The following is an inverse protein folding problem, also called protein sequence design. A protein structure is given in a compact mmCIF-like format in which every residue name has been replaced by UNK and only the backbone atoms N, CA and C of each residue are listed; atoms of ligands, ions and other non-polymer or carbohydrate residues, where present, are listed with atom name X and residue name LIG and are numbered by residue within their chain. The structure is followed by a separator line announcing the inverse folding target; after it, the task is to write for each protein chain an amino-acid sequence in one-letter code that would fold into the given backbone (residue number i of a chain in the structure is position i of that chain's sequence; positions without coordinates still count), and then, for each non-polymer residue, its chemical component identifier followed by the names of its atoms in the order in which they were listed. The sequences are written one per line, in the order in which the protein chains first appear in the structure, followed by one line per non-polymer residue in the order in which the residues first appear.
data_IF_999786797587
#
_entry.id   IF_999786797587
#
_cell.length_a   1.000
_cell.length_b   1.000
_cell.length_c   1.000
_cell.angle_alpha   90.00
_cell.angle_beta   90.00
_cell.angle_gamma   90.00
#
_symmetry.space_group_name_H-M   'P 1'
#
loop_
_entity.id
_entity.type
_entity.pdbx_description
1 polymer ?
#
# COMPACT_ATOMS: atom_id res chain seq x y z
N UNK A 1 35.64 19.19 -1.30
CA UNK A 1 34.12 19.19 -1.65
C UNK A 1 33.42 17.92 -1.24
N UNK A 2 33.00 17.91 -0.06
CA UNK A 2 32.35 16.44 0.39
C UNK A 2 30.70 16.51 0.57
N UNK A 3 30.03 15.74 -0.08
CA UNK A 3 28.25 15.32 -0.59
C UNK A 3 28.23 15.79 1.18
N UNK A 4 27.35 16.04 1.36
CA UNK A 4 26.44 15.85 2.63
C UNK A 4 25.70 14.02 2.66
N UNK A 5 25.90 12.78 2.97
CA UNK A 5 25.55 12.09 3.37
C UNK A 5 23.86 12.00 3.47
N UNK A 6 23.31 11.71 2.45
CA UNK A 6 21.87 11.99 2.55
C UNK A 6 21.04 10.93 3.58
N UNK A 7 20.44 11.37 4.90
CA UNK A 7 19.76 10.08 5.80
C UNK A 7 19.27 9.43 5.13
N UNK A 8 19.92 8.18 5.34
CA UNK A 8 19.34 6.88 4.64
C UNK A 8 18.12 6.14 4.59
N UNK A 9 17.90 5.38 3.44
CA UNK A 9 16.78 4.56 3.59
C UNK A 9 15.32 5.09 2.93
N UNK A 10 15.55 4.64 1.58
CA UNK A 10 14.35 5.64 0.88
C UNK A 10 12.80 6.36 1.19
N UNK A 11 12.41 7.53 1.02
CA UNK A 11 11.26 7.61 1.87
C UNK A 11 10.43 7.19 0.71
N UNK A 12 8.99 6.47 1.80
CA UNK A 12 8.03 6.24 0.60
C UNK A 12 7.45 4.92 0.07
N UNK A 13 8.54 4.19 0.36
CA UNK A 13 8.06 2.64 -0.10
C UNK A 13 8.43 1.45 0.95
N UNK A 14 7.48 0.66 0.62
CA UNK A 14 6.88 -0.63 1.46
C UNK A 14 6.58 -1.68 0.64
N UNK A 15 7.03 -3.02 0.97
CA UNK A 15 7.09 -4.11 0.59
C UNK A 15 6.46 -5.52 1.51
N UNK A 16 5.49 -6.26 1.11
CA UNK A 16 5.21 -7.59 1.70
C UNK A 16 5.06 -8.30 1.00
N UNK A 17 5.88 -9.49 1.00
CA UNK A 17 5.23 -10.73 0.57
C UNK A 17 4.16 -11.72 1.30
N UNK A 18 3.09 -12.25 0.93
CA UNK A 18 1.79 -12.68 1.15
C UNK A 18 1.91 -14.46 0.12
N UNK A 19 0.83 -15.26 1.10
CA UNK A 19 0.21 -16.48 -0.13
C UNK A 19 -0.34 -16.38 -1.16
N UNK A 20 -0.32 -15.26 -1.49
CA UNK A 20 -1.35 -14.56 -2.91
C UNK A 20 -0.64 -13.90 -3.64
N UNK A 21 0.99 -13.77 -3.18
CA UNK A 21 1.77 -12.48 -4.24
C UNK A 21 2.51 -11.72 -3.09
N UNK A 22 3.68 -10.99 -3.69
CA UNK A 22 3.73 -9.42 -3.29
C UNK A 22 3.14 -8.72 -3.15
N UNK A 23 3.20 -7.73 -2.07
CA UNK A 23 2.25 -6.55 -1.94
C UNK A 23 3.56 -5.54 -2.04
N UNK A 24 3.51 -4.11 -2.78
CA UNK A 24 4.20 -3.31 -3.06
C UNK A 24 3.04 -1.95 -2.50
N UNK A 25 3.71 -0.89 -2.08
CA UNK A 25 2.99 0.28 -1.76
C UNK A 25 4.35 1.68 -1.90
N UNK A 26 4.00 2.66 -2.68
CA UNK A 26 4.93 3.70 -3.03
C UNK A 26 4.19 4.72 -2.53
N UNK A 27 4.78 6.22 -2.08
CA UNK A 27 4.39 7.27 -1.83
C UNK A 27 4.96 8.85 -3.04
N UNK A 28 3.51 8.78 -3.93
CA UNK A 28 3.99 9.57 -4.52
C UNK A 28 3.26 11.06 -4.28
N UNK A 29 4.64 12.15 -3.62
CA UNK A 29 4.69 13.26 -3.44
C UNK A 29 3.73 14.32 -4.17
N UNK A 30 2.35 15.01 -3.31
CA UNK A 30 2.07 15.71 -4.21
C UNK A 30 1.61 17.18 -3.67
N UNK A 31 2.88 17.71 -3.24
CA UNK A 31 3.53 18.90 -2.24
C UNK A 31 3.38 18.46 -1.14
N UNK A 32 3.37 19.60 -0.09
CA UNK A 32 3.57 19.04 1.64
C UNK A 32 2.37 18.67 2.47
N UNK A 33 1.72 18.84 2.10
CA UNK A 33 0.29 18.72 2.43
C UNK A 33 -0.60 17.61 1.57
N UNK A 34 -0.30 17.26 0.72
CA UNK A 34 -0.63 15.72 -0.35
C UNK A 34 -0.03 14.94 -0.65
N UNK A 35 -0.30 13.95 -0.47
CA UNK A 35 0.43 12.44 -1.39
C UNK A 35 -0.79 11.30 -2.18
N UNK A 36 -0.14 11.02 -2.58
CA UNK A 36 -0.90 9.62 -3.28
C UNK A 36 -0.22 8.34 -2.42
N UNK A 37 -0.74 7.29 -2.23
CA UNK A 37 -0.18 5.76 -2.33
C UNK A 37 -0.67 5.21 -3.57
N UNK A 38 0.36 4.45 -4.20
CA UNK A 38 1.01 3.84 -5.30
C UNK A 38 0.56 2.01 -5.03
N UNK A 39 -0.38 1.25 -4.53
CA UNK A 39 -0.36 -0.18 -4.16
C UNK A 39 -0.35 -0.95 -5.51
N UNK A 40 0.46 -1.77 -5.32
CA UNK A 40 0.52 -2.72 -6.28
C UNK A 40 0.74 -4.10 -5.77
N UNK A 41 0.15 -5.18 -6.75
CA UNK A 41 0.56 -6.66 -5.87
C UNK A 41 0.37 -7.48 -7.26
N UNK A 42 1.46 -8.55 -7.14
CA UNK A 42 1.72 -9.37 -8.36
C UNK A 42 1.04 -10.51 -8.27
N UNK A 43 0.09 -10.47 -7.79
CA UNK A 43 -0.66 -11.74 -7.60
C UNK A 43 -1.65 -11.89 -8.81
N UNK A 44 -1.52 -13.33 -9.64
CA UNK A 44 -2.74 -13.67 -10.71
C UNK A 44 -3.73 -14.07 -10.79
N UNK A 45 -4.71 -13.65 -9.61
CA UNK A 45 -5.83 -13.67 -9.22
C UNK A 45 -6.57 -14.85 -9.41
N UNK A 46 -5.47 -16.13 -9.27
CA UNK A 46 -5.79 -17.48 -9.46
C UNK A 46 -6.25 -18.57 -7.73
N UNK A 47 -5.78 -17.11 -7.06
CA UNK A 47 -6.17 -17.46 -5.30
C UNK A 47 -7.32 -16.58 -4.73
N UNK A 48 -7.12 -15.70 -5.52
CA UNK A 48 -8.38 -14.43 -4.45
C UNK A 48 -8.85 -13.73 -5.91
N UNK A 49 -10.04 -13.48 -6.03
CA UNK A 49 -10.70 -12.39 -7.36
C UNK A 49 -10.62 -11.08 -6.71
N UNK A 50 -10.82 -10.58 -5.76
CA UNK A 50 -10.70 -9.87 -5.39
C UNK A 50 -10.22 -9.12 -4.09
N UNK A 51 -9.72 -7.83 -3.77
CA UNK A 51 -9.21 -7.66 -2.54
C UNK A 51 -9.66 -6.58 -2.01
N UNK A 52 -9.39 -6.32 -0.24
CA UNK A 52 -9.89 -5.16 0.48
C UNK A 52 -9.00 -4.44 0.91
N UNK A 53 -8.73 -2.86 0.19
CA UNK A 53 -7.37 -2.15 0.64
C UNK A 53 -7.76 -1.48 1.56
N UNK A 54 -7.23 -1.52 3.27
CA UNK A 54 -7.50 -0.73 4.04
C UNK A 54 -6.31 -0.01 4.57
N UNK A 55 -6.59 1.59 4.38
CA UNK A 55 -5.46 2.40 4.67
C UNK A 55 -5.77 3.25 5.69
N UNK A 56 -4.89 3.37 6.72
CA UNK A 56 -4.77 4.28 7.65
C UNK A 56 -4.04 5.20 8.04
N UNK A 57 -4.09 6.25 8.19
CA UNK A 57 -3.51 7.59 8.96
C UNK A 57 -4.14 8.81 9.55
N UNK A 58 -3.38 8.76 10.42
CA UNK A 58 -3.48 10.08 11.45
C UNK A 58 -5.12 9.66 12.51
N UNK A 59 -4.43 8.00 12.72
CA UNK A 59 -6.25 7.64 13.35
C UNK A 59 -7.28 7.58 12.34
N UNK A 60 -7.37 7.92 10.98
CA UNK A 60 -8.06 7.60 10.19
C UNK A 60 -8.17 6.46 9.37
N UNK A 61 -9.25 5.85 9.47
CA UNK A 61 -9.25 4.54 7.87
C UNK A 61 -10.31 4.44 7.20
N UNK A 62 -9.87 4.47 5.73
CA UNK A 62 -10.38 3.93 4.95
C UNK A 62 -10.23 2.80 4.21
N UNK A 63 -11.23 2.24 3.55
CA UNK A 63 -11.52 0.76 2.39
C UNK A 63 -11.86 1.04 0.98
N UNK A 64 -10.95 0.87 0.67
CA UNK A 64 -10.73 0.99 -0.94
C UNK A 64 -10.94 -0.63 -1.15
N UNK A 65 -12.26 -1.11 -1.79
CA UNK A 65 -12.41 -2.73 -2.45
C UNK A 65 -11.96 -2.90 -4.07
N UNK A 66 -11.45 -3.47 -4.25
CA UNK A 66 -11.24 -3.82 -5.76
C UNK A 66 -11.67 -5.55 -6.07
N UNK A 67 -11.87 -5.29 -7.27
CA UNK A 67 -12.79 -6.65 -7.67
C UNK A 67 -12.29 -6.96 -8.84
N UNK A 68 -11.08 -7.15 -9.10
CA UNK A 68 -10.42 -7.62 -9.94
C UNK A 68 -8.58 -7.42 -9.90
N UNK A 69 -7.59 -8.82 -10.09
CA UNK A 69 -6.32 -8.59 -10.58
C UNK A 69 -5.96 -8.62 -12.24
N UNK A 70 -4.99 -7.86 -12.28
CA UNK A 70 -3.87 -7.20 -11.43
C UNK A 70 -4.35 -6.08 -10.40
N UNK A 71 -3.88 -6.38 -9.26
CA UNK A 71 -4.44 -5.32 -8.69
C UNK A 71 -3.60 -3.84 -8.25
N UNK A 72 -4.00 -2.66 -8.92
CA UNK A 72 -3.52 -1.27 -8.87
C UNK A 72 -4.44 -0.68 -8.54
N UNK A 73 -4.06 0.56 -7.42
CA UNK A 73 -4.58 1.49 -6.73
C UNK A 73 -3.81 2.34 -6.41
N UNK A 74 -4.15 3.89 -6.96
CA UNK A 74 -3.69 5.22 -6.37
C UNK A 74 -4.69 5.64 -5.10
N UNK A 75 -4.18 5.95 -4.12
CA UNK A 75 -5.12 6.13 -3.21
C UNK A 75 -4.74 7.80 -2.27
N UNK A 76 -5.38 8.49 -2.57
CA UNK A 76 -4.78 9.61 -2.16
C UNK A 76 -4.72 10.19 -0.59
N UNK A 77 -3.52 10.70 0.05
CA UNK A 77 -3.28 10.39 1.83
C UNK A 77 -2.78 12.09 2.08
N UNK A 78 -2.80 12.51 2.84
CA UNK A 78 -1.88 13.77 3.46
C UNK A 78 -0.96 13.48 3.78
N UNK A 79 -0.32 14.83 3.54
CA UNK A 79 1.43 14.51 3.72
C UNK A 79 1.91 14.45 4.97
N UNK A 80 3.13 13.96 5.00
CA UNK A 80 3.79 14.54 5.95
C UNK A 80 3.59 13.45 7.49
N UNK A 81 2.42 12.46 7.32
CA UNK A 81 2.12 11.38 8.38
C UNK A 81 2.17 9.65 7.29
N UNK A 82 2.97 9.23 8.40
CA UNK A 82 3.03 7.86 8.06
C UNK A 82 1.42 7.02 7.88
N UNK A 83 1.88 6.04 6.58
CA UNK A 83 0.38 5.34 6.13
C UNK A 83 1.01 3.85 6.44
N UNK A 84 0.29 3.28 7.07
CA UNK A 84 -0.52 2.02 7.38
C UNK A 84 -1.63 1.17 6.06
N UNK A 85 -1.23 0.19 5.61
CA UNK A 85 -1.86 -0.21 4.03
C UNK A 85 -2.00 -1.95 4.94
N UNK A 86 -3.20 -2.18 4.84
CA UNK A 86 -3.38 -3.92 4.44
C UNK A 86 -4.60 -4.19 3.44
N UNK A 87 -3.77 -5.48 2.86
CA UNK A 87 -4.53 -5.84 1.92
C UNK A 87 -4.88 -7.33 2.11
N UNK A 88 -6.44 -7.16 2.24
CA UNK A 88 -6.65 -8.37 2.79
C UNK A 88 -7.53 -9.42 1.25
N UNK A 89 -7.17 -10.34 0.70
CA UNK A 89 -7.37 -10.87 -0.29
C UNK A 89 -8.83 -11.31 -0.07
N UNK A 90 -9.94 -11.61 -0.94
CA UNK A 90 -10.97 -12.10 -0.95
C UNK A 90 -11.18 -13.57 -1.80
N UNK A 91 -11.50 -14.75 -1.67
CA UNK A 91 -11.06 -15.93 -1.82
C UNK A 91 -12.27 -15.56 -3.44
N UNK A 92 -12.34 -16.69 -3.98
CA UNK A 92 -13.51 -16.90 -4.88
C UNK A 92 -14.96 -17.24 -4.06
N UNK A 93 -14.75 -17.94 -2.69
CA UNK A 93 -15.85 -18.10 -1.48
C UNK A 93 -16.38 -16.90 -1.07
N UNK A 94 -15.38 -15.77 -1.03
CA UNK A 94 -15.99 -14.31 -0.92
C UNK A 94 -15.64 -14.47 0.69
N UNK A 95 -14.38 -15.43 1.22
CA UNK A 95 -13.73 -15.77 2.37
C UNK A 95 -12.23 -14.51 2.59
N UNK A 96 -12.86 -13.54 3.29
CA UNK A 96 -11.69 -12.36 3.55
C UNK A 96 -10.27 -13.18 4.41
N UNK A 97 -9.04 -13.05 3.62
CA UNK A 97 -8.05 -13.78 4.49
C UNK A 97 -7.31 -12.76 4.88
N UNK A 98 -6.71 -12.49 6.03
CA UNK A 98 -6.13 -11.17 6.60
C UNK A 98 -4.66 -11.26 5.71
N UNK A 99 -4.30 -10.28 5.23
CA UNK A 99 -2.88 -10.02 4.33
C UNK A 99 -2.11 -9.17 5.27
N UNK A 100 -1.17 -8.50 4.43
CA UNK A 100 -0.06 -8.18 4.85
C UNK A 100 -0.38 -6.51 5.26
N UNK A 101 0.58 -6.19 6.45
CA UNK A 101 0.21 -4.89 7.10
C UNK A 101 2.04 -4.11 6.25
N UNK A 102 1.63 -3.36 5.27
CA UNK A 102 2.60 -2.50 5.00
C UNK A 102 2.74 -1.13 6.07
N UNK A 103 4.00 -0.52 6.45
CA UNK A 103 4.23 0.83 6.93
C UNK A 103 4.70 1.47 5.73
N UNK A 104 4.18 3.09 5.04
CA UNK A 104 4.71 3.56 4.47
C UNK A 104 4.94 4.84 5.01
N UNK A 105 6.70 5.54 5.31
CA UNK A 105 7.30 6.44 5.82
C UNK A 105 6.54 7.53 4.88
N UNK A 106 6.68 8.36 5.65
CA UNK A 106 5.95 9.72 4.92
C UNK A 106 7.12 10.42 3.89
N UNK A 107 7.32 11.16 3.21
CA UNK A 107 8.95 11.90 2.81
C UNK A 107 9.39 12.83 3.47
#
# INVERSE_FOLDING_TARGET
HREPAAPGGGAGYAEAVSPFGTVRATWLAAGPERGFLHIYSDHDGTRARRARIAVTQGGQSRVVNRETWPLEAIVPVAGGQPVEVRLDPITAAGETVPGPLLKVAAP
#
